data_IF_766966391991
#
_entry.id   IF_766966391991
#
_cell.length_a   1.000
_cell.length_b   1.000
_cell.length_c   1.000
_cell.angle_alpha   90.00
_cell.angle_beta   90.00
_cell.angle_gamma   90.00
#
_symmetry.space_group_name_H-M   'P 1'
#
loop_
_entity.id
_entity.type
_entity.pdbx_description
1 polymer ?
#
# COMPACT_ATOMS: atom_id res chain seq x y z
N UNK A 1 -3.37 6.43 44.51
CA UNK A 1 -2.40 6.20 44.15
C UNK A 1 -1.80 5.31 42.97
N UNK A 2 -2.36 4.19 42.76
CA UNK A 2 -2.23 3.38 41.97
C UNK A 2 -2.64 3.58 40.13
N UNK A 3 -4.25 4.07 40.52
CA UNK A 3 -5.31 4.38 39.52
C UNK A 3 -3.79 5.61 38.21
N UNK A 4 -3.64 6.74 39.33
CA UNK A 4 -2.89 7.75 38.86
C UNK A 4 -1.75 7.36 38.21
N UNK A 5 -0.91 6.27 39.08
CA UNK A 5 0.65 5.51 37.91
C UNK A 5 -0.06 4.94 36.69
N UNK A 6 -1.27 4.29 36.99
CA UNK A 6 -1.15 2.91 35.69
C UNK A 6 -1.83 4.41 34.33
N UNK A 7 -2.30 5.49 34.83
CA UNK A 7 -2.88 6.53 34.12
C UNK A 7 -1.24 7.45 33.05
N UNK A 8 -0.58 7.65 34.38
CA UNK A 8 0.35 8.12 33.60
C UNK A 8 1.57 6.37 32.80
N UNK A 9 1.61 5.92 33.42
CA UNK A 9 2.60 5.01 32.86
C UNK A 9 2.02 4.23 31.47
N UNK A 10 0.28 4.72 31.11
CA UNK A 10 0.18 4.20 29.63
C UNK A 10 -0.37 5.43 29.10
N UNK A 11 0.56 6.67 29.55
CA UNK A 11 0.76 7.53 28.44
C UNK A 11 -0.64 8.93 28.53
N UNK A 12 -1.54 8.29 29.47
CA UNK A 12 -2.91 8.87 29.70
C UNK A 12 -3.06 10.59 30.39
N UNK A 13 -2.13 10.25 31.35
CA UNK A 13 -1.78 11.73 31.94
C UNK A 13 0.05 11.94 31.49
N UNK A 14 0.02 13.24 30.95
CA UNK A 14 1.52 13.94 30.96
C UNK A 14 2.02 14.66 31.86
N UNK A 15 2.95 15.22 32.06
CA UNK A 15 3.36 16.32 32.73
C UNK A 15 3.09 17.63 31.50
N UNK A 16 2.61 18.91 32.51
CA UNK A 16 2.15 19.84 31.44
C UNK A 16 3.56 20.61 31.17
N UNK A 17 4.77 20.08 31.59
CA UNK A 17 5.81 21.08 30.35
C UNK A 17 6.10 20.43 29.68
N UNK A 18 5.80 19.42 29.00
CA UNK A 18 5.80 18.65 27.87
C UNK A 18 5.36 18.96 27.02
N UNK A 19 5.95 19.31 25.89
CA UNK A 19 5.55 20.00 24.64
C UNK A 19 5.17 18.81 23.74
N UNK A 20 3.72 17.96 23.65
CA UNK A 20 3.75 16.92 22.80
C UNK A 20 4.11 17.08 21.46
N UNK A 21 3.38 18.68 20.69
CA UNK A 21 3.46 18.60 19.82
C UNK A 21 4.71 18.79 19.04
N UNK A 22 5.71 19.06 19.63
CA UNK A 22 6.99 19.22 19.49
C UNK A 22 7.73 18.31 19.57
N UNK A 23 7.73 17.01 20.22
CA UNK A 23 8.34 15.48 20.32
C UNK A 23 7.42 15.36 18.89
N UNK A 24 6.06 15.08 19.09
CA UNK A 24 5.32 14.32 17.52
C UNK A 24 6.16 15.25 16.00
N UNK A 25 6.52 16.44 16.09
CA UNK A 25 7.54 17.23 15.41
C UNK A 25 8.46 16.58 14.97
N UNK A 26 9.32 16.32 15.84
CA UNK A 26 10.71 16.19 15.96
C UNK A 26 10.55 14.18 15.37
N UNK A 27 9.94 13.76 16.13
CA UNK A 27 9.99 12.27 15.58
C UNK A 27 9.87 12.49 14.15
N UNK A 28 8.70 13.01 13.69
CA UNK A 28 8.01 13.25 12.17
C UNK A 28 9.46 13.31 11.00
N UNK A 29 10.24 14.36 12.07
CA UNK A 29 11.26 14.89 11.32
C UNK A 29 12.70 14.03 11.16
N UNK A 30 12.65 12.99 12.08
CA UNK A 30 13.90 11.96 12.35
C UNK A 30 13.32 10.77 11.35
N UNK A 31 11.78 10.63 11.38
CA UNK A 31 11.73 9.25 10.49
C UNK A 31 11.80 9.68 9.12
N UNK A 32 11.22 11.33 8.23
CA UNK A 32 11.31 11.71 7.19
C UNK A 32 12.86 11.63 6.81
N UNK A 33 13.46 12.09 7.61
CA UNK A 33 15.12 12.26 6.88
C UNK A 33 15.69 11.19 7.35
N UNK A 34 15.55 10.22 8.01
CA UNK A 34 16.16 9.08 8.17
C UNK A 34 16.90 8.36 6.86
N UNK A 35 18.01 8.11 6.89
CA UNK A 35 19.05 7.39 5.30
C UNK A 35 18.79 5.72 5.51
N UNK A 36 18.71 5.32 6.78
CA UNK A 36 18.74 4.15 7.06
C UNK A 36 17.64 3.14 6.81
N UNK A 37 16.52 3.61 6.22
CA UNK A 37 16.20 2.77 5.29
C UNK A 37 15.40 3.64 3.83
N UNK A 38 16.10 2.72 2.69
CA UNK A 38 15.17 2.83 1.31
C UNK A 38 14.37 2.22 0.61
N UNK A 39 13.41 2.66 -0.10
CA UNK A 39 12.34 1.70 -0.25
C UNK A 39 12.12 2.57 -1.56
N UNK A 40 11.75 1.91 -2.51
CA UNK A 40 11.87 1.78 -4.27
C UNK A 40 10.48 1.44 -4.06
N UNK A 41 10.04 2.01 -5.32
CA UNK A 41 8.84 1.62 -6.25
C UNK A 41 9.06 1.30 -7.62
N UNK A 42 9.24 -0.02 -8.30
CA UNK A 42 9.84 -0.18 -9.56
C UNK A 42 8.76 -0.25 -10.95
N UNK A 43 8.56 0.83 -11.48
CA UNK A 43 7.40 0.37 -12.57
C UNK A 43 8.55 -0.26 -13.81
N UNK A 44 8.40 -1.80 -14.02
CA UNK A 44 9.80 -2.62 -14.74
C UNK A 44 9.05 -2.33 -16.25
N UNK A 45 8.07 -2.06 -16.18
CA UNK A 45 6.79 -1.69 -17.50
C UNK A 45 6.20 -0.90 -17.71
N UNK A 46 5.80 -0.47 -18.30
CA UNK A 46 4.27 0.21 -18.30
C UNK A 46 3.03 -0.20 -19.18
N UNK A 47 4.00 -1.63 -19.66
CA UNK A 47 2.75 -2.04 -20.46
C UNK A 47 2.16 -3.03 -19.75
N UNK A 48 0.86 -3.26 -20.20
CA UNK A 48 -0.55 -4.24 -19.21
C UNK A 48 -1.18 -4.71 -20.05
N UNK A 49 -1.01 -6.00 -19.81
CA UNK A 49 -2.09 -7.06 -20.41
C UNK A 49 -3.73 -6.47 -20.03
N UNK A 50 -3.88 -6.05 -19.15
CA UNK A 50 -5.57 -5.63 -19.18
C UNK A 50 -5.61 -3.99 -19.58
N UNK A 51 -7.08 -3.63 -19.27
CA UNK A 51 -7.67 -2.65 -19.43
C UNK A 51 -8.96 -2.39 -18.42
N UNK A 52 -8.42 -2.14 -17.44
CA UNK A 52 -9.04 -1.69 -16.26
C UNK A 52 -9.67 -0.39 -16.19
N UNK A 53 -11.38 -0.82 -15.94
CA UNK A 53 -12.09 1.15 -16.60
C UNK A 53 -11.89 2.39 -15.40
N UNK A 54 -10.97 1.73 -14.41
CA UNK A 54 -10.78 2.75 -13.19
C UNK A 54 -9.41 3.08 -13.03
N UNK A 55 -8.37 2.42 -13.86
CA UNK A 55 -6.47 2.57 -14.11
C UNK A 55 -6.86 3.67 -14.45
N UNK A 56 -5.71 4.59 -13.59
CA UNK A 56 -5.21 5.60 -12.93
C UNK A 56 -3.89 5.93 -14.31
N UNK A 57 -3.30 4.51 -14.13
CA UNK A 57 -2.24 4.83 -15.72
C UNK A 57 -2.50 5.15 -16.74
N UNK A 58 -4.23 4.67 -17.16
CA UNK A 58 -4.79 4.21 -18.58
C UNK A 58 -4.22 5.00 -19.62
N UNK A 59 -4.10 6.52 -19.21
CA UNK A 59 -4.02 7.91 -20.12
C UNK A 59 -2.47 7.61 -20.68
N UNK A 60 -1.78 7.03 -19.77
CA UNK A 60 -0.13 7.14 -20.12
C UNK A 60 0.16 6.03 -20.00
N UNK A 61 -0.58 4.68 -19.83
CA UNK A 61 -0.02 3.16 -20.44
C UNK A 61 1.00 2.99 -22.04
N UNK A 62 2.06 3.16 -21.68
CA UNK A 62 3.05 3.13 -23.18
C UNK A 62 3.42 1.30 -22.94
N UNK A 63 3.61 1.23 -24.52
CA UNK A 63 4.55 -0.11 -24.51
C UNK A 63 5.78 -0.33 -24.39
N UNK A 64 6.23 0.68 -23.40
CA UNK A 64 7.77 0.81 -22.97
C UNK A 64 7.96 -0.45 -21.94
N UNK A 65 9.11 -1.09 -21.81
CA UNK A 65 10.17 -1.76 -20.59
C UNK A 65 11.47 -0.92 -20.41
N UNK A 66 11.34 -1.30 -19.43
CA UNK A 66 13.27 -0.42 -18.88
C UNK A 66 14.05 -0.57 -19.37
N UNK A 67 14.95 0.02 -19.87
CA UNK A 67 16.73 0.04 -20.73
C UNK A 67 17.38 -0.82 -19.55
N UNK A 68 17.81 -1.35 -20.32
CA UNK A 68 19.20 -2.16 -19.11
C UNK A 68 20.59 -0.53 -18.79
N UNK A 69 19.81 0.53 -19.37
CA UNK A 69 21.05 1.72 -18.80
C UNK A 69 20.10 2.36 -17.80
N UNK A 70 18.92 2.66 -17.68
CA UNK A 70 17.75 2.67 -16.95
C UNK A 70 18.24 1.57 -15.54
N UNK A 71 18.19 0.41 -15.60
CA UNK A 71 18.42 -0.93 -14.79
C UNK A 71 20.02 -0.16 -14.34
N UNK A 72 20.91 -0.08 -14.83
CA UNK A 72 22.38 -0.19 -14.26
C UNK A 72 22.45 1.66 -13.55
N UNK A 73 21.53 2.42 -13.93
CA UNK A 73 21.51 3.80 -12.98
C UNK A 73 20.99 3.28 -11.64
N UNK A 74 20.00 2.34 -11.63
CA UNK A 74 18.96 1.88 -10.57
C UNK A 74 20.31 1.08 -9.66
N UNK A 75 20.95 0.62 -9.96
CA UNK A 75 21.75 -0.22 -9.34
C UNK A 75 22.91 0.64 -8.93
N UNK A 76 23.45 1.41 -8.84
CA UNK A 76 24.16 2.76 -8.92
C UNK A 76 24.13 3.59 -7.27
N UNK A 77 22.29 3.97 -8.12
CA UNK A 77 21.53 4.74 -7.13
C UNK A 77 21.82 3.88 -5.59
N UNK A 78 21.70 2.52 -5.81
CA UNK A 78 21.45 1.57 -4.34
C UNK A 78 22.38 1.38 -3.72
N UNK A 79 23.92 1.19 -5.10
CA UNK A 79 25.33 0.99 -4.56
C UNK A 79 25.49 2.50 -3.43
N UNK A 80 25.28 3.36 -3.99
CA UNK A 80 25.85 4.88 -3.83
C UNK A 80 25.35 5.23 -2.21
N UNK A 81 24.24 4.52 -1.71
CA UNK A 81 22.57 4.58 -0.68
C UNK A 81 23.61 3.54 0.36
N UNK A 82 23.89 2.47 -0.13
CA UNK A 82 24.14 1.21 0.99
C UNK A 82 24.66 1.92 2.20
N UNK A 83 26.08 2.35 1.67
CA UNK A 83 26.98 2.82 3.01
C UNK A 83 26.05 3.24 4.41
N UNK A 84 24.34 3.59 4.04
CA UNK A 84 23.89 4.20 5.08
C UNK A 84 22.56 3.64 5.36
N UNK A 85 22.70 2.47 4.75
CA UNK A 85 21.40 1.47 5.13
C UNK A 85 21.79 0.13 5.68
N UNK A 86 20.46 0.56 6.70
CA UNK A 86 20.04 -0.96 7.41
C UNK A 86 19.20 -1.92 6.64
N UNK A 87 18.06 -1.04 6.24
CA UNK A 87 17.41 -1.99 5.09
C UNK A 87 17.09 -1.31 4.36
N UNK A 88 16.32 -2.06 2.85
CA UNK A 88 16.64 -2.09 1.33
C UNK A 88 14.89 -2.75 1.28
N UNK A 89 13.87 -1.93 0.55
CA UNK A 89 12.97 -2.64 0.21
C UNK A 89 12.43 -2.22 -1.23
N UNK A 90 11.83 -2.74 -1.96
CA UNK A 90 11.43 -2.84 -3.38
C UNK A 90 10.06 -3.44 -3.43
N UNK A 91 8.93 -2.34 -4.12
CA UNK A 91 7.62 -2.74 -4.38
C UNK A 91 7.87 -2.61 -6.12
N UNK A 92 7.36 -4.33 -6.57
CA UNK A 92 7.50 -3.92 -8.27
C UNK A 92 6.37 -3.81 -8.45
N UNK A 93 6.11 -2.74 -9.43
CA UNK A 93 4.94 -2.46 -10.04
C UNK A 93 5.03 -1.78 -11.39
N UNK A 94 4.03 -1.06 -11.59
CA UNK A 94 3.86 -0.67 -13.46
C UNK A 94 3.00 -1.45 -13.55
N UNK A 95 2.70 -1.01 -15.03
CA UNK A 95 1.52 -1.47 -15.84
C UNK A 95 1.28 -3.15 -15.38
N UNK A 96 1.64 -4.43 -15.81
CA UNK A 96 2.16 -5.53 -15.36
C UNK A 96 2.93 -5.73 -15.16
N UNK A 97 3.89 -5.75 -13.87
CA UNK A 97 5.31 -6.68 -13.88
C UNK A 97 6.03 -7.35 -13.81
N UNK A 98 4.85 -8.50 -14.27
CA UNK A 98 5.21 -9.74 -14.65
C UNK A 98 5.47 -9.83 -16.33
N UNK A 99 4.94 -9.23 -16.94
CA UNK A 99 5.66 -9.01 -18.22
C UNK A 99 7.03 -8.34 -18.19
N UNK A 100 7.68 -8.19 -17.64
CA UNK A 100 8.99 -7.91 -17.59
C UNK A 100 9.82 -8.70 -16.05
N UNK A 101 9.42 -9.94 -16.05
CA UNK A 101 10.23 -10.86 -14.98
C UNK A 101 11.57 -10.80 -15.33
N UNK A 102 12.31 -10.89 -16.48
CA UNK A 102 13.45 -11.42 -16.55
C UNK A 102 14.40 -9.70 -15.96
N UNK A 103 13.37 -8.42 -16.21
CA UNK A 103 14.22 -6.87 -15.37
C UNK A 103 14.00 -7.30 -14.13
N UNK A 104 13.16 -7.94 -13.43
CA UNK A 104 13.04 -8.36 -11.83
C UNK A 104 14.27 -8.81 -11.57
N UNK A 105 14.16 -10.26 -12.37
CA UNK A 105 14.98 -11.12 -11.38
C UNK A 105 16.35 -10.24 -11.95
N UNK A 106 16.99 -9.47 -13.05
CA UNK A 106 18.44 -9.44 -13.10
C UNK A 106 18.44 -8.05 -11.89
N UNK A 107 17.56 -7.03 -11.85
CA UNK A 107 17.50 -6.24 -10.61
C UNK A 107 17.90 -6.52 -8.80
N UNK A 108 16.76 -7.84 -9.01
CA UNK A 108 16.57 -8.23 -7.63
C UNK A 108 17.98 -9.17 -7.09
N UNK A 109 18.81 -9.79 -8.48
CA UNK A 109 19.55 -10.59 -7.80
C UNK A 109 21.19 -9.64 -7.70
N UNK A 110 21.22 -8.54 -8.27
CA UNK A 110 22.07 -7.10 -8.09
C UNK A 110 21.50 -6.71 -6.32
N UNK A 111 20.12 -6.61 -6.26
CA UNK A 111 20.28 -5.68 -5.18
C UNK A 111 20.47 -6.71 -3.87
N UNK A 112 20.55 -8.13 -4.16
CA UNK A 112 20.46 -9.27 -2.84
C UNK A 112 22.02 -8.97 -2.58
N UNK A 113 22.47 -9.10 -3.77
CA UNK A 113 24.36 -9.13 -3.67
C UNK A 113 25.06 -8.24 -3.25
N UNK A 114 24.27 -6.58 -3.40
CA UNK A 114 24.81 -5.26 -2.71
C UNK A 114 24.39 -5.43 -1.08
N UNK A 115 23.29 -5.67 -1.11
CA UNK A 115 22.73 -6.29 0.70
C UNK A 115 23.40 -7.14 1.50
N UNK A 116 23.70 -8.09 0.44
CA UNK A 116 24.31 -9.08 1.39
C UNK A 116 26.03 -8.65 1.86
N UNK A 117 26.36 -8.04 0.86
CA UNK A 117 27.94 -7.28 1.04
C UNK A 117 28.02 -6.09 1.71
N UNK A 118 26.74 -5.60 2.16
CA UNK A 118 26.57 -4.42 3.14
C UNK A 118 25.94 -4.76 4.31
N UNK A 119 26.03 -6.04 4.82
CA UNK A 119 24.98 -6.58 6.02
C UNK A 119 24.00 -5.74 5.89
N UNK A 120 22.84 -5.32 5.20
CA UNK A 120 21.43 -4.50 4.92
C UNK A 120 20.25 -5.76 4.61
N UNK A 121 19.12 -5.33 5.64
CA UNK A 121 18.06 -6.36 5.14
C UNK A 121 17.23 -6.06 3.90
N UNK A 122 17.09 -6.98 3.29
CA UNK A 122 16.51 -6.64 2.12
C UNK A 122 15.26 -7.11 2.11
N UNK A 123 14.13 -6.76 1.37
CA UNK A 123 12.42 -7.79 0.75
C UNK A 123 12.09 -7.12 0.08
N UNK A 124 11.18 -7.81 -0.59
CA UNK A 124 10.74 -7.15 -1.74
C UNK A 124 8.84 -7.39 -1.98
N UNK A 125 8.15 -6.70 -2.44
CA UNK A 125 6.58 -7.00 -2.62
C UNK A 125 5.97 -7.00 -4.39
N UNK A 126 5.10 -8.04 -4.64
CA UNK A 126 4.90 -7.24 -5.94
C UNK A 126 3.28 -7.05 -5.89
N UNK A 127 3.38 -5.91 -6.77
CA UNK A 127 1.54 -6.04 -6.86
C UNK A 127 1.44 -6.19 -8.42
N UNK A 128 0.81 -7.05 -8.85
CA UNK A 128 0.14 -7.54 -10.21
C UNK A 128 -1.26 -7.48 -10.68
N UNK A 129 -1.66 -8.21 -11.61
CA UNK A 129 -2.97 -8.36 -11.79
C UNK A 129 -3.14 -9.76 -11.86
N UNK A 130 -2.30 -10.59 -11.15
CA UNK A 130 -2.36 -12.01 -11.10
C UNK A 130 -2.85 -13.26 -12.20
N UNK A 131 -2.53 -12.92 -13.64
CA UNK A 131 -3.16 -13.24 -14.99
C UNK A 131 -1.81 -14.15 -15.21
N UNK A 132 -0.46 -13.91 -14.87
CA UNK A 132 0.62 -14.49 -15.39
C UNK A 132 1.01 -15.36 -13.84
N UNK A 133 0.40 -15.25 -13.10
CA UNK A 133 0.98 -15.78 -11.47
C UNK A 133 0.62 -17.64 -11.25
N UNK A 134 1.71 -18.30 -11.77
CA UNK A 134 2.10 -19.73 -11.69
C UNK A 134 2.91 -19.66 -11.01
N UNK A 135 2.97 -21.52 -10.60
CA UNK A 135 3.77 -21.70 -9.51
C UNK A 135 5.45 -21.60 -9.43
N UNK A 136 5.71 -21.55 -11.19
CA UNK A 136 7.02 -21.72 -11.77
C UNK A 136 7.61 -19.97 -11.32
N UNK A 137 6.58 -19.09 -11.75
CA UNK A 137 6.49 -17.83 -11.17
C UNK A 137 6.68 -17.34 -9.64
N UNK A 138 6.10 -18.48 -9.02
CA UNK A 138 6.13 -17.57 -7.52
C UNK A 138 7.19 -18.85 -6.97
N UNK A 139 7.55 -19.18 -7.35
CA UNK A 139 8.89 -20.36 -6.91
C UNK A 139 10.29 -19.44 -7.11
N UNK A 140 10.35 -18.61 -8.64
CA UNK A 140 11.87 -17.92 -8.70
C UNK A 140 11.52 -16.53 -8.06
N UNK A 141 10.22 -15.94 -8.01
CA UNK A 141 10.00 -14.76 -6.89
C UNK A 141 9.87 -14.52 -5.62
N UNK A 142 10.15 -16.19 -5.49
CA UNK A 142 10.60 -16.15 -3.71
C UNK A 142 12.16 -16.46 -3.43
N UNK A 143 12.71 -17.15 -4.55
CA UNK A 143 14.37 -16.60 -4.55
C UNK A 143 14.88 -15.69 -4.49
N UNK A 144 13.90 -14.39 -4.73
CA UNK A 144 14.31 -13.53 -4.98
C UNK A 144 13.84 -12.36 -3.94
N UNK A 145 13.73 -12.98 -2.70
CA UNK A 145 12.64 -12.64 -1.19
C UNK A 145 11.30 -11.49 -1.67
N UNK A 146 10.82 -11.94 -2.70
CA UNK A 146 9.36 -11.53 -2.95
C UNK A 146 8.32 -12.48 -2.09
N UNK A 147 8.03 -12.13 -0.73
CA UNK A 147 7.26 -12.52 0.15
C UNK A 147 5.97 -11.92 0.77
N UNK A 148 5.93 -10.95 -0.17
CA UNK A 148 4.68 -10.25 -0.30
C UNK A 148 3.42 -9.89 -1.76
N UNK A 149 2.60 -10.24 -1.64
CA UNK A 149 1.87 -10.27 -3.25
C UNK A 149 0.80 -9.69 -3.35
N UNK A 150 0.37 -8.40 -3.74
CA UNK A 150 -0.99 -8.12 -3.73
C UNK A 150 -1.11 -8.43 -4.65
N UNK A 151 -2.78 -8.97 -5.19
CA UNK A 151 -3.51 -9.35 -6.22
C UNK A 151 -4.89 -8.86 -5.93
N UNK A 152 -5.72 -8.55 -7.42
CA UNK A 152 -6.49 -7.63 -6.98
C UNK A 152 -7.57 -8.55 -8.10
N UNK A 153 -8.71 -9.02 -6.87
CA UNK A 153 -10.33 -9.44 -7.79
C UNK A 153 -11.50 -8.78 -7.21
N UNK A 154 -11.93 -7.50 -7.71
CA UNK A 154 -12.87 -6.98 -7.76
C UNK A 154 -14.53 -7.45 -7.14
N UNK A 155 -14.27 -8.35 -7.48
CA UNK A 155 -16.02 -9.25 -7.06
C UNK A 155 -16.35 -10.63 -7.74
N UNK A 156 -17.43 -11.35 -7.99
CA UNK A 156 -17.64 -12.11 -8.75
C UNK A 156 -17.86 -12.02 -10.48
N UNK A 157 -17.27 -12.76 -11.25
CA UNK A 157 -16.69 -13.01 -12.76
C UNK A 157 -17.70 -11.76 -13.39
N UNK A 158 -18.47 -11.42 -13.00
CA UNK A 158 -19.37 -10.64 -14.57
C UNK A 158 -19.10 -9.26 -13.49
N UNK A 159 -18.44 -8.85 -12.45
CA UNK A 159 -18.12 -7.33 -12.17
C UNK A 159 -16.54 -7.42 -12.24
N UNK A 160 -16.07 -8.18 -12.30
CA UNK A 160 -14.48 -8.05 -11.97
C UNK A 160 -14.34 -8.35 -13.37
N UNK A 161 -14.84 -9.21 -15.10
CA UNK A 161 -14.19 -9.45 -16.03
C UNK A 161 -15.03 -7.79 -16.30
N UNK A 162 -15.97 -7.02 -16.31
CA UNK A 162 -16.55 -5.64 -16.77
C UNK A 162 -15.58 -4.81 -16.24
N UNK A 163 -14.43 -4.88 -15.04
CA UNK A 163 -13.78 -3.84 -14.50
C UNK A 163 -12.48 -3.63 -14.74
N UNK A 164 -12.07 -5.20 -15.20
CA UNK A 164 -10.77 -5.84 -15.48
C UNK A 164 -10.83 -6.39 -16.86
N UNK A 165 -11.02 -6.45 -17.77
CA UNK A 165 -11.32 -6.83 -18.87
C UNK A 165 -9.25 -6.55 -19.39
N UNK A 166 -9.13 -8.60 -20.31
CA UNK A 166 -8.07 -8.25 -21.00
C UNK A 166 -7.74 -6.71 -22.01
N UNK A 167 -6.80 -6.72 -22.83
CA UNK A 167 -6.58 -5.93 -23.76
C UNK A 167 -7.24 -6.17 -24.57
N UNK A 168 -7.47 -7.18 -24.72
CA UNK A 168 -8.53 -7.55 -26.48
C UNK A 168 -10.05 -8.00 -25.83
N UNK A 169 -10.50 -7.32 -24.98
CA UNK A 169 -12.08 -7.31 -24.35
C UNK A 169 -12.07 -8.99 -23.27
N UNK A 170 -11.38 -10.10 -23.38
CA UNK A 170 -11.43 -11.32 -22.54
C UNK A 170 -11.57 -11.33 -21.36
N UNK A 171 -12.68 -12.39 -20.97
CA UNK A 171 -12.52 -11.91 -19.42
C UNK A 171 -11.47 -12.44 -18.78
N UNK A 172 -10.76 -12.45 -17.44
CA UNK A 172 -9.51 -12.46 -16.56
C UNK A 172 -10.66 -13.18 -15.42
N UNK A 173 -10.97 -12.99 -14.57
CA UNK A 173 -11.57 -13.97 -13.37
C UNK A 173 -11.24 -15.47 -13.21
N UNK A 174 -12.29 -16.16 -14.12
CA UNK A 174 -11.55 -17.56 -14.23
C UNK A 174 -9.91 -18.10 -14.38
N UNK A 175 -9.44 -17.35 -14.82
CA UNK A 175 -7.46 -17.33 -14.64
C UNK A 175 -6.81 -16.87 -13.05
N UNK A 176 -7.29 -16.07 -12.87
CA UNK A 176 -6.58 -15.09 -11.35
C UNK A 176 -7.03 -16.21 -10.44
N UNK A 177 -8.43 -16.40 -10.52
CA UNK A 177 -9.03 -17.45 -9.34
C UNK A 177 -8.27 -19.02 -9.25
N UNK A 178 -7.96 -19.26 -10.31
CA UNK A 178 -7.42 -20.74 -10.52
C UNK A 178 -6.33 -20.52 -10.59
N UNK A 179 -5.39 -19.58 -10.82
CA UNK A 179 -4.08 -19.00 -10.71
C UNK A 179 -3.55 -18.80 -9.28
N UNK A 180 -5.11 -18.61 -8.21
CA UNK A 180 -4.27 -17.99 -6.83
C UNK A 180 -4.58 -19.85 -6.58
N UNK A 181 -6.17 -20.53 -6.74
CA UNK A 181 -5.91 -22.06 -5.98
C UNK A 181 -4.26 -22.68 -6.01
N UNK A 182 -4.02 -22.47 -7.60
CA UNK A 182 -2.78 -23.67 -7.81
C UNK A 182 -1.57 -23.36 -7.19
N UNK A 183 -1.73 -21.67 -6.27
CA UNK A 183 -0.10 -21.76 -5.88
C UNK A 183 -0.49 -21.13 -4.18
N UNK A 184 -1.56 -21.84 -4.41
CA UNK A 184 -1.90 -21.53 -2.26
C UNK A 184 -0.47 -22.98 -1.41
N UNK A 185 0.26 -23.52 -2.26
CA UNK A 185 1.39 -24.02 -1.14
C UNK A 185 2.51 -23.39 -1.62
N UNK A 186 2.70 -22.27 -2.68
CA UNK A 186 4.02 -22.11 -2.69
C UNK A 186 4.11 -20.57 -2.33
N UNK A 187 3.07 -19.63 -2.18
CA UNK A 187 2.92 -18.38 -2.37
C UNK A 187 2.99 -17.98 -0.64
N UNK A 188 3.71 -17.06 -0.63
CA UNK A 188 4.35 -16.33 0.91
C UNK A 188 2.74 -16.15 1.75
N UNK A 189 2.37 -14.98 1.31
CA UNK A 189 1.28 -14.10 1.57
C UNK A 189 0.75 -13.52 0.23
N UNK A 190 -0.39 -13.23 0.40
CA UNK A 190 -1.13 -12.32 -0.74
C UNK A 190 -2.61 -11.46 0.00
N UNK A 191 -2.36 -10.17 -0.52
CA UNK A 191 -3.25 -9.32 0.27
C UNK A 191 -3.94 -9.17 -1.36
N UNK A 192 -5.37 -9.48 -1.01
CA UNK A 192 -6.02 -9.61 -2.01
C UNK A 192 -6.63 -8.14 -1.95
N UNK A 193 -6.55 -7.30 -2.78
CA UNK A 193 -7.09 -6.34 -2.82
C UNK A 193 -8.24 -6.23 -3.52
N UNK A 194 -9.60 -5.57 -3.28
CA UNK A 194 -11.15 -5.31 -3.80
C UNK A 194 -11.05 -3.59 -4.18
N UNK A 195 -10.61 -3.51 -5.41
CA UNK A 195 -10.95 -2.00 -5.76
C UNK A 195 -12.51 -1.68 -5.57
N UNK A 196 -13.02 -1.27 -4.56
CA UNK A 196 -14.30 -0.73 -3.94
C UNK A 196 -14.67 0.74 -4.52
N UNK A 197 -16.25 0.38 -4.87
CA UNK A 197 -17.10 1.22 -5.55
C UNK A 197 -18.19 0.99 -5.75
N UNK A 198 -19.03 2.17 -6.60
CA UNK A 198 -20.52 2.11 -5.98
C UNK A 198 -21.16 1.02 -6.83
N UNK A 199 -20.11 0.51 -7.86
CA UNK A 199 -20.47 -0.85 -8.98
C UNK A 199 -20.64 -2.05 -8.13
N UNK A 200 -19.76 -2.55 -7.01
CA UNK A 200 -19.62 -3.70 -6.51
C UNK A 200 -19.75 -3.54 -4.97
N UNK A 201 -19.62 -2.40 -4.14
CA UNK A 201 -19.64 -2.30 -2.76
C UNK A 201 -20.93 -3.20 -1.85
N UNK A 202 -21.89 -3.69 -2.65
CA UNK A 202 -22.85 -4.97 -2.38
C UNK A 202 -22.33 -5.88 -2.12
N UNK A 203 -21.56 -6.45 -3.00
CA UNK A 203 -21.16 -7.53 -3.24
C UNK A 203 -19.82 -8.23 -2.99
N UNK A 204 -19.05 -7.29 -2.35
CA UNK A 204 -17.80 -7.30 -1.69
C UNK A 204 -17.47 -8.70 -0.72
N UNK A 205 -18.00 -9.24 -0.06
CA UNK A 205 -18.26 -10.27 1.04
C UNK A 205 -18.00 -11.82 0.00
N UNK A 206 -18.58 -11.67 -1.06
CA UNK A 206 -18.70 -12.73 -2.15
C UNK A 206 -16.96 -13.45 -2.36
N UNK A 207 -16.26 -12.37 -2.24
CA UNK A 207 -15.27 -12.15 -2.26
C UNK A 207 -14.68 -13.17 -1.04
N UNK A 208 -14.46 -12.76 0.39
CA UNK A 208 -14.11 -13.37 1.27
C UNK A 208 -14.50 -15.26 1.26
N UNK A 209 -16.11 -14.62 1.48
CA UNK A 209 -16.60 -16.14 1.09
C UNK A 209 -15.90 -17.07 -0.23
N UNK A 210 -15.30 -16.81 -1.15
CA UNK A 210 -14.90 -17.50 -2.12
C UNK A 210 -13.03 -17.75 -1.62
N UNK A 211 -12.55 -16.97 -0.66
CA UNK A 211 -11.29 -17.16 -0.17
C UNK A 211 -11.62 -18.67 0.90
N UNK A 212 -12.67 -18.24 1.40
CA UNK A 212 -13.22 -19.68 2.70
C UNK A 212 -13.13 -21.08 2.12
N UNK A 213 -14.14 -20.73 1.24
CA UNK A 213 -14.58 -21.97 0.60
C UNK A 213 -13.61 -23.07 -0.33
N UNK A 214 -12.36 -22.17 -0.93
CA UNK A 214 -10.99 -22.97 -1.61
C UNK A 214 -10.07 -23.01 -1.06
N UNK A 215 -10.34 -22.67 0.62
CA UNK A 215 -9.32 -22.58 1.77
C UNK A 215 -7.87 -22.18 1.74
N UNK A 216 -8.25 -20.67 1.27
CA UNK A 216 -7.26 -20.17 1.29
C UNK A 216 -6.74 -18.76 2.23
N UNK A 217 -7.64 -19.04 3.34
CA UNK A 217 -7.77 -18.37 4.17
C UNK A 217 -6.10 -18.25 5.13
N UNK A 218 -5.34 -18.91 5.10
CA UNK A 218 -4.31 -18.77 5.45
C UNK A 218 -3.35 -18.49 5.11
N UNK A 219 -3.35 -18.05 3.62
CA UNK A 219 -2.21 -17.30 2.77
C UNK A 219 -2.87 -15.93 1.97
N UNK A 220 -3.99 -16.08 2.22
CA UNK A 220 -4.97 -14.99 1.27
C UNK A 220 -6.09 -13.80 1.69
N UNK A 221 -5.54 -12.40 2.18
CA UNK A 221 -5.99 -11.90 2.90
C UNK A 221 -6.82 -10.74 2.18
N UNK A 222 -8.06 -10.71 1.92
CA UNK A 222 -9.00 -9.99 1.07
C UNK A 222 -9.36 -8.52 2.34
N UNK A 223 -9.06 -7.62 1.53
CA UNK A 223 -9.49 -6.00 1.81
C UNK A 223 -10.03 -5.16 0.63
N UNK A 224 -10.75 -4.08 1.56
CA UNK A 224 -11.44 -2.55 0.47
C UNK A 224 -10.26 -1.88 0.07
N UNK A 225 -10.13 -1.33 -1.04
CA UNK A 225 -9.55 -0.85 -1.63
C UNK A 225 -10.63 0.90 -2.13
N UNK A 226 -10.32 1.82 -1.54
CA UNK A 226 -11.18 2.95 -1.95
C UNK A 226 -10.86 3.24 -3.55
N UNK A 227 -12.03 3.03 -4.54
CA UNK A 227 -11.53 3.59 -5.62
C UNK A 227 -11.61 5.40 -5.67
N UNK A 228 -10.39 5.57 -5.99
CA UNK A 228 -9.99 7.45 -6.08
C UNK A 228 -10.25 8.10 -7.37
N UNK A 229 -10.85 9.30 -7.76
CA UNK A 229 -10.80 10.14 -8.30
C UNK A 229 -9.65 11.11 -8.33
N UNK A 230 -8.95 11.37 -9.51
CA UNK A 230 -8.29 12.37 -10.02
C UNK A 230 -8.87 13.90 -9.89
N UNK A 231 -10.12 14.11 -10.33
CA UNK A 231 -10.95 15.47 -10.25
C UNK A 231 -12.07 14.94 -10.92
N UNK A 232 -12.94 16.03 -11.18
CA UNK A 232 -14.20 16.26 -11.84
C UNK A 232 -14.21 15.59 -13.02
N UNK A 233 -13.32 15.45 -14.07
CA UNK A 233 -13.31 15.37 -14.95
C UNK A 233 -12.82 13.96 -15.66
N UNK A 234 -12.86 13.24 -14.07
CA UNK A 234 -12.08 11.86 -14.24
C UNK A 234 -13.39 10.61 -14.35
N UNK A 235 -13.40 9.92 -15.42
CA UNK A 235 -14.40 9.08 -15.47
C UNK A 235 -15.09 8.02 -14.33
N UNK A 236 -13.45 7.94 -13.37
CA UNK A 236 -14.16 7.06 -12.77
C UNK A 236 -14.66 7.87 -10.94
N UNK A 237 -14.84 9.14 -11.35
CA UNK A 237 -15.69 9.70 -10.53
C UNK A 237 -17.26 9.22 -9.89
N UNK A 238 -17.94 8.61 -10.92
CA UNK A 238 -18.85 8.05 -10.76
C UNK A 238 -18.99 7.11 -9.60
N UNK A 239 -18.22 6.00 -10.29
CA UNK A 239 -17.72 4.87 -9.38
C UNK A 239 -17.33 4.97 -8.04
N UNK A 240 -17.03 6.40 -7.59
CA UNK A 240 -15.85 6.37 -6.53
C UNK A 240 -16.63 6.59 -4.98
N UNK A 241 -16.85 5.87 -4.03
CA UNK A 241 -17.61 5.82 -2.99
C UNK A 241 -17.31 7.44 -2.23
N UNK A 242 -17.92 8.27 -1.52
CA UNK A 242 -17.36 9.24 -0.50
C UNK A 242 -16.59 8.40 0.64
N UNK A 243 -16.27 8.99 1.79
CA UNK A 243 -15.59 8.35 3.14
C UNK A 243 -16.40 7.68 3.90
N UNK A 244 -17.28 8.32 4.28
CA UNK A 244 -18.83 7.64 4.93
C UNK A 244 -19.02 6.08 4.17
N UNK A 245 -19.81 6.43 3.52
CA UNK A 245 -19.80 5.03 2.33
C UNK A 245 -19.27 3.97 1.96
N UNK A 246 -17.67 4.09 2.03
CA UNK A 246 -16.63 3.19 2.07
C UNK A 246 -16.32 2.70 3.51
N UNK A 247 -16.14 3.53 4.89
CA UNK A 247 -15.96 3.39 6.11
C UNK A 247 -17.39 1.90 6.40
N UNK A 248 -18.80 2.32 5.89
CA UNK A 248 -19.55 2.10 6.03
C UNK A 248 -19.68 0.36 5.52
N UNK A 249 -19.24 0.44 4.54
CA UNK A 249 -18.72 -1.17 3.77
C UNK A 249 -18.14 -1.86 4.37
N UNK A 250 -16.56 -1.50 4.96
CA UNK A 250 -15.78 -2.09 5.54
C UNK A 250 -15.73 -2.20 7.13
N UNK A 251 -16.59 -1.37 7.89
CA UNK A 251 -17.63 -2.33 9.40
C UNK A 251 -18.22 -3.06 9.06
N UNK A 252 -19.36 -3.57 7.82
CA UNK A 252 -20.30 -4.76 7.43
C UNK A 252 -19.45 -5.54 7.28
N UNK A 253 -17.96 -5.66 7.12
CA UNK A 253 -17.26 -6.95 6.10
C UNK A 253 -16.49 -7.06 7.80
N UNK A 254 -16.17 -6.20 8.91
CA UNK A 254 -15.63 -6.78 9.90
C UNK A 254 -16.47 -7.24 10.79
N UNK A 255 -17.96 -6.90 11.13
CA UNK A 255 -18.66 -7.50 11.57
C UNK A 255 -19.31 -8.49 11.26
N UNK A 256 -18.96 -8.88 9.80
CA UNK A 256 -19.63 -10.50 9.65
C UNK A 256 -18.49 -11.35 9.90
N UNK A 257 -19.45 -12.92 9.08
CA UNK A 257 -18.67 -13.85 9.63
C UNK A 257 -17.43 -14.08 8.93
N UNK A 258 -16.46 -12.98 8.03
CA UNK A 258 -15.20 -12.96 7.20
C UNK A 258 -14.51 -12.17 8.69
N UNK A 259 -14.95 -11.75 9.50
CA UNK A 259 -13.95 -11.13 10.21
C UNK A 259 -12.80 -11.38 11.05
N UNK A 260 -12.07 -12.70 10.69
CA UNK A 260 -10.99 -13.75 10.96
C UNK A 260 -10.17 -13.72 9.34
N UNK A 261 -10.85 -13.22 8.57
CA UNK A 261 -9.83 -12.59 7.42
C UNK A 261 -9.21 -12.05 7.04
N UNK A 262 -9.21 -10.68 8.09
CA UNK A 262 -8.48 -9.50 8.00
C UNK A 262 -7.83 -9.25 8.86
N UNK A 263 -6.50 -9.26 8.21
CA UNK A 263 -5.12 -9.12 9.01
C UNK A 263 -5.35 -7.91 9.74
N UNK A 264 -6.24 -6.57 9.37
CA UNK A 264 -6.26 -5.62 9.44
C UNK A 264 -6.61 -5.18 11.14
N UNK A 265 -5.54 -5.02 11.94
CA UNK A 265 -5.68 -4.30 13.21
C UNK A 265 -6.39 -2.82 12.91
N UNK A 266 -8.09 -3.05 13.00
CA UNK A 266 -8.52 -1.53 13.04
C UNK A 266 -8.28 -0.35 14.59
N UNK A 267 -7.72 -1.24 15.26
CA UNK A 267 -6.92 -0.13 16.28
C UNK A 267 -5.92 0.99 15.91
N UNK A 268 -6.75 2.46 15.84
CA UNK A 268 -5.78 3.28 15.33
C UNK A 268 -4.21 2.92 16.16
N UNK A 269 -2.98 3.29 15.41
CA UNK A 269 -1.75 3.32 15.70
C UNK A 269 -1.18 4.72 15.60
N UNK A 270 -0.77 5.32 16.28
CA UNK A 270 0.70 6.55 15.96
C UNK A 270 1.33 6.27 14.79
N UNK A 271 1.73 7.17 14.11
CA UNK A 271 2.78 6.98 12.72
C UNK A 271 3.57 8.41 12.51
N UNK A 272 4.76 8.36 12.22
CA UNK A 272 5.50 9.35 12.31
C UNK A 272 4.61 9.66 10.71
N UNK A 273 4.85 9.21 9.74
CA UNK A 273 4.36 9.26 8.30
C UNK A 273 3.38 8.71 7.92
N UNK A 274 2.57 9.90 6.91
CA UNK A 274 1.07 8.92 6.70
C UNK A 274 1.52 7.93 5.47
N UNK A 275 2.29 8.24 4.89
CA UNK A 275 2.73 7.35 3.66
C UNK A 275 3.99 7.67 3.25
N UNK A 276 5.29 6.73 2.68
CA UNK A 276 6.47 6.86 2.10
C UNK A 276 6.65 7.88 0.90
N UNK A 277 5.94 8.67 0.70
CA UNK A 277 5.58 9.50 -0.39
C UNK A 277 6.33 10.88 0.61
N UNK A 278 6.25 11.30 1.90
CA UNK A 278 6.89 11.91 2.80
C UNK A 278 8.48 12.08 2.76
N UNK A 279 8.71 10.71 2.65
CA UNK A 279 10.32 10.58 3.41
C UNK A 279 10.91 10.83 2.21
N UNK A 280 12.42 11.00 2.69
CA UNK A 280 13.74 11.27 1.75
C UNK A 280 13.86 10.09 0.82
N UNK A 281 13.64 9.30 1.10
CA UNK A 281 14.45 7.95 0.88
C UNK A 281 13.35 7.16 0.26
N UNK A 282 12.18 7.42 -0.15
CA UNK A 282 11.10 6.65 -0.98
C UNK A 282 10.99 7.46 -2.34
N UNK A 283 10.97 6.00 -3.05
CA UNK A 283 10.88 6.84 -4.79
C UNK A 283 9.84 5.77 -5.25
N UNK A 284 9.22 6.42 -6.63
CA UNK A 284 8.86 5.75 -7.45
C UNK A 284 9.66 6.18 -8.83
N UNK A 285 9.77 4.97 -9.48
CA UNK A 285 10.99 4.76 -10.56
C UNK A 285 10.11 4.29 -11.75
N UNK A 286 9.71 5.10 -12.79
CA UNK A 286 8.79 4.96 -13.86
C UNK A 286 10.20 4.15 -15.20
N UNK A 287 9.43 3.08 -15.87
CA UNK A 287 9.98 2.27 -16.81
C UNK A 287 11.17 3.30 -18.05
N UNK A 288 10.68 4.55 -17.94
CA UNK A 288 11.68 5.59 -18.76
C UNK A 288 12.97 6.43 -17.35
N UNK A 289 12.78 5.68 -16.76
CA UNK A 289 13.92 6.18 -15.22
C UNK A 289 13.24 7.52 -14.73
N UNK A 290 12.30 8.04 -14.91
CA UNK A 290 11.32 9.44 -14.63
C UNK A 290 11.59 8.84 -13.18
N UNK A 291 11.66 9.74 -12.01
CA UNK A 291 11.40 9.38 -10.77
C UNK A 291 10.36 10.29 -9.70
N UNK A 292 9.16 9.78 -9.16
CA UNK A 292 8.09 10.56 -8.58
C UNK A 292 8.55 9.90 -7.06
N UNK A 293 7.35 10.97 -6.02
CA UNK A 293 7.31 10.43 -4.81
C UNK A 293 5.68 9.73 -4.53
N UNK A 294 5.05 9.53 -5.59
CA UNK A 294 3.68 8.68 -5.33
C UNK A 294 3.46 8.24 -6.71
N UNK A 295 3.00 6.59 -7.00
CA UNK A 295 2.80 6.25 -7.90
C UNK A 295 1.75 6.46 -8.99
N UNK A 296 0.75 7.10 -8.38
CA UNK A 296 -0.34 7.65 -8.98
C UNK A 296 0.51 9.21 -9.97
N UNK A 297 1.69 9.53 -9.83
CA UNK A 297 2.20 10.16 -10.69
C UNK A 297 3.34 9.63 -11.61
N UNK A 298 3.07 8.29 -11.81
CA UNK A 298 3.66 7.95 -13.10
C UNK A 298 2.96 8.45 -14.31
N UNK A 299 3.61 8.46 -15.31
CA UNK A 299 3.80 8.99 -17.02
C UNK A 299 2.85 10.55 -16.85
N UNK A 300 3.17 10.81 -15.30
CA UNK A 300 2.90 12.29 -15.74
C UNK A 300 4.15 13.39 -15.07
N UNK A 301 4.96 13.65 -16.32
CA UNK A 301 6.48 13.89 -16.17
C UNK A 301 6.42 15.44 -15.23
N UNK A 302 5.45 16.42 -15.43
CA UNK A 302 5.52 17.76 -14.95
C UNK A 302 5.37 17.23 -12.87
N UNK A 303 5.15 16.61 -12.65
CA UNK A 303 5.47 15.97 -11.27
C UNK A 303 6.43 15.16 -10.60
N UNK A 304 7.56 15.05 -12.08
CA UNK A 304 8.42 14.14 -11.65
C UNK A 304 9.13 14.97 -10.84
N UNK A 305 10.47 13.95 -9.90
CA UNK A 305 11.44 14.68 -9.02
C UNK A 305 12.82 14.80 -9.37
N UNK A 306 12.88 14.47 -10.83
CA UNK A 306 14.04 14.06 -11.23
C UNK A 306 13.61 13.04 -12.27
N UNK A 307 15.28 12.38 -12.63
CA UNK A 307 15.34 11.18 -13.46
C UNK A 307 16.47 10.07 -13.00
N UNK A 308 16.34 8.46 -12.95
CA UNK A 308 17.52 8.02 -12.48
C UNK A 308 18.40 7.96 -13.06
N UNK A 309 18.82 8.44 -14.18
CA UNK A 309 19.57 8.46 -14.88
C UNK A 309 20.20 9.54 -15.13
N UNK A 310 20.03 10.61 -14.69
CA UNK A 310 20.54 11.80 -14.28
C UNK A 310 21.05 11.87 -12.65
N UNK A 311 19.86 12.87 -12.19
CA UNK A 311 19.87 13.22 -10.60
C UNK A 311 18.25 13.38 -10.29
N UNK A 312 18.62 13.61 -8.93
CA UNK A 312 17.02 13.72 -8.19
C UNK A 312 17.06 15.54 -8.22
N UNK A 313 15.84 15.69 -9.07
CA UNK A 313 15.96 17.26 -8.67
C UNK A 313 15.34 18.10 -7.10
N UNK A 314 15.90 19.39 -7.04
CA UNK A 314 15.80 19.44 -5.82
C UNK A 314 14.43 20.67 -6.02
N UNK A 315 13.27 20.06 -6.87
CA UNK A 315 12.91 21.12 -7.50
C UNK A 315 11.22 21.24 -6.21
N UNK A 316 10.38 22.02 -6.67
CA UNK A 316 8.99 22.45 -5.49
C UNK A 316 8.51 21.33 -5.55
N UNK A 317 8.16 20.54 -6.47
CA UNK A 317 7.48 18.78 -6.42
C UNK A 317 7.70 18.01 -5.26
N UNK A 318 9.02 17.92 -5.64
CA UNK A 318 9.95 17.32 -3.84
C UNK A 318 9.85 18.10 -3.07
N UNK A 319 9.85 19.14 -2.83
CA UNK A 319 9.32 19.87 -1.57
C UNK A 319 8.37 20.15 -0.82
N UNK A 320 7.26 20.09 -1.66
CA UNK A 320 5.97 19.99 -1.24
C UNK A 320 5.36 18.39 -0.78
N UNK A 321 6.54 17.57 -0.78
CA UNK A 321 6.08 16.18 -0.01
C UNK A 321 6.95 16.06 0.76
N UNK A 322 7.95 16.43 1.19
CA UNK A 322 9.51 16.28 1.84
C UNK A 322 9.29 17.30 3.07
N UNK A 323 8.93 18.93 3.00
CA UNK A 323 9.31 19.87 4.12
C UNK A 323 7.49 20.09 4.15
N UNK A 324 6.08 19.02 4.34
CA UNK A 324 5.29 19.65 4.83
C UNK A 324 5.49 19.03 6.04
N UNK A 325 4.66 19.53 7.16
CA UNK A 325 4.64 19.05 8.48
C UNK A 325 3.06 19.65 9.16
N UNK A 326 2.82 18.46 9.01
CA UNK A 326 1.17 17.85 9.81
C UNK A 326 0.77 19.00 11.09
N UNK A 327 2.10 19.04 11.91
CA UNK A 327 2.07 19.43 13.29
C UNK A 327 1.83 20.91 13.18
N UNK A 328 2.54 21.60 11.89
CA UNK A 328 2.20 23.32 11.76
C UNK A 328 0.94 23.91 10.81
N UNK A 329 0.47 22.70 10.47
CA UNK A 329 -0.75 22.57 9.48
C UNK A 329 -2.12 23.16 10.02
N UNK A 330 -2.41 24.28 10.20
CA UNK A 330 -3.94 24.78 11.00
C UNK A 330 -4.64 24.02 10.86
N UNK A 331 -5.56 23.04 9.55
CA UNK A 331 -6.05 22.16 9.33
C UNK A 331 -5.85 21.10 10.55
N UNK A 332 -4.66 20.86 10.77
CA UNK A 332 -4.23 19.50 11.60
C UNK A 332 -3.42 19.77 12.77
N UNK A 333 -3.34 20.94 13.24
CA UNK A 333 -2.50 20.79 14.56
C UNK A 333 -3.05 20.82 15.90
N UNK A 334 -4.68 20.94 15.36
CA UNK A 334 -5.93 20.80 16.76
C UNK A 334 -6.73 19.70 16.71
N UNK A 335 -6.30 18.86 15.35
CA UNK A 335 -6.99 17.51 15.64
C UNK A 335 -6.65 16.33 16.15
N UNK A 336 -8.12 16.16 16.68
CA UNK A 336 -7.43 14.69 17.64
C UNK A 336 -7.21 13.44 17.16
N UNK A 337 -6.93 13.35 15.71
CA UNK A 337 -6.74 12.12 15.32
C UNK A 337 -5.28 12.25 14.23
N UNK A 338 -4.61 13.41 14.53
CA UNK A 338 -3.20 14.36 14.73
C UNK A 338 -2.23 13.04 14.77
N UNK A 339 -1.66 12.48 15.83
CA UNK A 339 -0.77 11.45 16.13
C UNK A 339 -0.86 9.79 15.08
N UNK A 340 -2.39 9.64 14.53
CA UNK A 340 -2.15 8.57 13.66
C UNK A 340 -2.69 9.08 12.29
N UNK A 341 -3.11 10.22 11.99
CA UNK A 341 -3.19 10.69 10.53
C UNK A 341 -2.01 10.97 9.75
N UNK A 342 -1.25 12.34 10.63
CA UNK A 342 -0.19 12.93 10.64
C UNK A 342 -0.66 13.71 9.27
N UNK A 343 -1.63 14.28 8.47
CA UNK A 343 -1.82 15.07 7.74
C UNK A 343 -2.56 14.44 6.21
N UNK A 344 -2.70 13.05 6.56
CA UNK A 344 -3.55 12.23 5.74
C UNK A 344 -2.47 12.41 4.16
N UNK A 345 -2.70 11.82 3.14
CA UNK A 345 -2.23 11.73 1.59
C UNK A 345 -1.63 12.54 1.60
N UNK A 346 -0.29 12.47 1.12
CA UNK A 346 0.55 13.24 0.48
C UNK A 346 0.23 13.56 -1.09
N UNK A 347 -0.15 12.81 -2.05
CA UNK A 347 -0.33 12.73 -3.29
C UNK A 347 -2.28 13.66 -3.27
N UNK A 348 -2.77 13.25 -2.44
CA UNK A 348 -4.14 14.41 -2.12
C UNK A 348 -3.71 15.47 -1.86
N UNK A 349 -2.90 15.97 -1.32
CA UNK A 349 -2.52 17.20 0.26
C UNK A 349 -1.63 18.36 -1.08
N UNK A 350 -1.11 17.59 -2.02
CA UNK A 350 0.29 18.29 -3.02
C UNK A 350 -0.36 18.61 -4.24
N UNK A 351 -1.70 17.57 -4.64
CA UNK A 351 -2.22 17.80 -5.48
C UNK A 351 -3.84 18.94 -5.41
N UNK A 352 -4.00 19.28 -4.16
CA UNK A 352 -5.24 19.79 -3.69
C UNK A 352 -5.92 18.83 -4.09
N UNK A 353 -6.27 17.85 -3.67
CA UNK A 353 -7.61 17.06 -4.16
C UNK A 353 -8.43 16.89 -2.60
N UNK A 354 -9.60 16.51 -3.00
CA UNK A 354 -10.64 16.60 -1.90
C UNK A 354 -10.21 14.91 -0.83
N UNK A 355 -10.68 14.64 0.24
CA UNK A 355 -10.46 13.48 0.92
C UNK A 355 -9.11 13.07 1.11
N UNK A 356 -8.00 14.37 1.84
CA UNK A 356 -6.49 13.89 2.06
C UNK A 356 -6.50 13.31 3.04
N UNK A 357 -7.91 13.21 4.17
CA UNK A 357 -7.63 12.66 5.79
C UNK A 357 -8.16 11.61 5.84
N UNK A 358 -7.05 10.73 6.40
CA UNK A 358 -7.43 9.63 6.73
C UNK A 358 -9.13 8.96 7.27
N UNK A 359 -9.61 8.15 7.23
CA UNK A 359 -10.90 7.60 7.65
C UNK A 359 -11.31 7.81 9.61
N UNK A 360 -10.12 8.21 10.45
CA UNK A 360 -9.80 8.17 11.36
C UNK A 360 -10.69 9.49 11.49
N UNK A 361 -10.56 10.10 11.06
CA UNK A 361 -11.21 11.74 11.27
C UNK A 361 -12.50 11.83 11.87
N UNK A 362 -13.42 11.15 11.27
CA UNK A 362 -14.46 11.10 10.99
C UNK A 362 -15.48 9.83 12.23
N UNK A 363 -14.51 8.79 11.97
CA UNK A 363 -15.02 7.50 12.20
C UNK A 363 -14.44 6.97 13.24
N UNK A 364 -13.24 7.53 14.45
CA UNK A 364 -12.31 7.07 15.15
C UNK A 364 -13.06 6.14 16.15
N UNK A 365 -14.86 6.43 16.76
CA UNK A 365 -14.95 5.90 17.68
C UNK A 365 -16.04 4.26 17.60
N UNK A 366 -16.03 4.17 16.10
CA UNK A 366 -16.50 3.07 15.65
C UNK A 366 -15.43 2.38 15.07
N UNK A 367 -14.36 2.59 15.50
CA UNK A 367 -13.08 2.02 14.92
C UNK A 367 -12.88 1.02 16.00
N UNK A 368 -12.84 1.97 17.21
CA UNK A 368 -12.65 1.89 18.84
C UNK A 368 -13.52 1.13 20.00
N UNK A 369 -14.56 0.94 18.82
CA UNK A 369 -15.58 -0.13 19.47
C UNK A 369 -15.82 -1.04 18.60
N UNK A 370 -15.53 -1.86 17.74
CA UNK A 370 -15.54 -2.74 16.96
C UNK A 370 -13.83 -3.50 17.43
N UNK A 371 -12.90 -2.35 17.78
CA UNK A 371 -11.46 -3.04 18.32
C UNK A 371 -11.83 -2.99 19.63
N UNK A 372 -12.55 -3.20 20.87
CA UNK A 372 -13.45 -3.52 21.64
C UNK A 372 -14.26 -4.87 21.90
N UNK A 373 -15.40 -4.40 21.08
CA UNK A 373 -15.88 -5.91 20.76
C UNK A 373 -15.08 -7.16 20.23
N UNK A 374 -14.20 -6.99 19.25
CA UNK A 374 -12.98 -7.79 19.05
C UNK A 374 -12.51 -8.41 20.01
N UNK A 375 -11.83 -7.67 20.64
CA UNK A 375 -10.93 -8.10 22.17
C UNK A 375 -11.65 -8.77 22.93
N UNK A 376 -12.91 -8.39 23.32
CA UNK A 376 -14.25 -8.94 24.15
C UNK A 376 -14.30 -10.45 23.93
N UNK A 377 -14.34 -10.77 22.70
CA UNK A 377 -15.23 -11.94 21.62
C UNK A 377 -13.91 -12.40 22.03
N UNK A 378 -12.47 -12.26 21.86
CA UNK A 378 -11.13 -12.93 21.32
C UNK A 378 -11.16 -13.56 23.22
N UNK A 379 -11.40 -12.73 23.99
CA UNK A 379 -10.90 -13.12 25.64
C UNK A 379 -12.10 -14.26 26.44
N UNK A 380 -13.35 -13.89 25.92
CA UNK A 380 -14.42 -14.98 25.55
C UNK A 380 -14.42 -16.39 25.58
N UNK A 381 -13.83 -16.71 24.13
CA UNK A 381 -13.41 -18.29 23.73
C UNK A 381 -12.72 -18.35 24.19
N UNK A 382 -11.15 -17.53 24.69
CA UNK A 382 -10.17 -18.41 25.54
C UNK A 382 -11.01 -18.88 27.11
N UNK A 383 -11.50 -17.80 27.58
CA UNK A 383 -12.29 -19.01 29.23
C UNK A 383 -13.14 -19.39 28.65
N UNK A 384 -13.48 -20.08 27.64
CA UNK A 384 -14.96 -21.28 27.54
C UNK A 384 -13.79 -22.23 27.26
N UNK A 385 -12.73 -22.33 26.29
CA UNK A 385 -11.62 -22.89 26.19
C UNK A 385 -11.09 -23.72 27.14
N UNK A 386 -10.55 -22.74 28.07
CA UNK A 386 -9.76 -23.22 29.53
C UNK A 386 -10.97 -24.15 30.79
N UNK A 387 -12.23 -23.71 30.71
CA UNK A 387 -12.88 -24.49 30.94
C UNK A 387 -13.66 -25.93 30.99
N UNK A 388 -12.83 -25.97 29.26
CA UNK A 388 -13.77 -26.98 28.63
C UNK A 388 -12.20 -28.29 28.90
N UNK A 389 -11.18 -27.94 29.32
CA UNK A 389 -10.13 -28.90 29.87
C UNK A 389 -10.15 -29.29 30.98
#
# INVERSE_FOLDING_TARGET
MFVLHVLKTGGFLIDDSIDEKAILKYEQLCSRYSRSHLSLVIAATSNCNFRCVYCYERSVLRASTMSEATQEAIVKFVESEAPHLESFTVTWYGGEPLLALDIIESLSLKFIDICKKNDIAYGATIVTNGYLLNCAVVEKLNTLYVNQYQVTLDGRKEIHDCSRPLANGGGTYDVITQNLIDVKDVIPSVSLRINTGRHNVDQVHEIFEWVKDNGLSEKVFPYLGKITSTGKEDPTTSMCLNTDEFVEARIKMINGETANLQRNNFYPTPVRCYCGADSNNVFVIDSDGSLYKCWDDIGHIERAVGNINTNIEYNSTLFSYIQYSAVDDPDCSDCAVLPICMGGCPHRRVQSLPDRCSEFKDHLEEFLLITADNVIKARSKENENVQAV
#
